data_IF_901609062700
#
_entry.id   IF_901609062700
#
_cell.length_a   1.000
_cell.length_b   1.000
_cell.length_c   1.000
_cell.angle_alpha   90.00
_cell.angle_beta   90.00
_cell.angle_gamma   90.00
#
_symmetry.space_group_name_H-M   'P 1'
#
loop_
_entity.id
_entity.type
_entity.pdbx_description
1 polymer ?
#
# COMPACT_ATOMS: atom_id res chain seq x y z
N UNK A 1 7.32 -0.15 12.71
CA UNK A 1 5.93 0.29 11.98
C UNK A 1 5.77 -0.96 10.83
N UNK A 2 4.40 -1.77 11.11
CA UNK A 2 3.88 -2.49 10.45
C UNK A 2 3.06 -1.53 8.87
N UNK A 3 3.00 -2.70 8.17
CA UNK A 3 2.80 -1.82 7.04
C UNK A 3 2.81 -2.55 5.70
N UNK A 4 2.21 -1.35 4.26
CA UNK A 4 2.12 -2.70 3.06
C UNK A 4 3.49 -1.55 2.02
N UNK A 5 4.29 -2.32 1.59
CA UNK A 5 4.86 -1.78 0.21
C UNK A 5 4.02 -2.03 -0.67
N UNK A 6 4.25 -1.61 -1.82
CA UNK A 6 3.12 -1.04 -2.80
C UNK A 6 4.08 -0.91 -4.15
N UNK A 7 4.10 -1.85 -5.19
CA UNK A 7 4.83 -1.72 -5.95
C UNK A 7 3.92 -1.48 -6.79
N UNK A 8 4.17 0.18 -7.84
CA UNK A 8 3.31 0.01 -9.00
C UNK A 8 3.87 0.85 -10.19
N UNK A 9 3.08 0.98 -11.12
CA UNK A 9 3.39 1.50 -12.04
C UNK A 9 2.69 2.95 -12.63
N UNK A 10 3.45 4.24 -12.58
CA UNK A 10 3.03 4.88 -13.14
C UNK A 10 2.60 5.25 -14.92
N UNK A 11 1.76 5.99 -15.24
CA UNK A 11 0.99 6.42 -16.22
C UNK A 11 2.02 6.44 -17.84
N UNK A 12 3.10 6.71 -16.92
CA UNK A 12 3.99 6.73 -18.23
C UNK A 12 4.92 5.69 -18.29
N UNK A 13 4.79 4.30 -17.63
CA UNK A 13 5.37 3.64 -17.33
C UNK A 13 6.47 2.95 -16.67
N UNK A 14 6.27 3.90 -15.95
CA UNK A 14 7.74 4.29 -14.33
C UNK A 14 7.13 3.00 -13.66
N UNK A 15 7.85 1.97 -13.12
CA UNK A 15 7.88 1.51 -11.83
C UNK A 15 8.65 1.77 -11.19
N UNK A 16 7.65 1.94 -9.93
CA UNK A 16 8.05 2.51 -8.29
C UNK A 16 7.55 2.08 -7.15
N UNK A 17 8.10 2.24 -6.58
CA UNK A 17 7.01 1.70 -4.86
C UNK A 17 7.00 2.42 -3.83
N UNK A 18 6.20 2.29 -3.16
CA UNK A 18 5.78 3.58 -1.84
C UNK A 18 5.13 2.32 -0.65
N UNK A 19 5.39 2.98 0.64
CA UNK A 19 4.95 2.21 1.59
C UNK A 19 3.56 3.02 1.77
N UNK A 20 3.03 2.53 3.02
CA UNK A 20 1.60 2.45 3.69
C UNK A 20 1.75 2.02 5.16
N UNK A 21 1.59 2.47 5.61
CA UNK A 21 1.09 2.27 7.35
C UNK A 21 -0.18 0.98 7.07
N UNK A 22 0.14 0.52 8.36
CA UNK A 22 -1.17 -0.33 8.58
C UNK A 22 -2.27 0.63 8.98
N UNK A 23 -3.54 0.66 8.46
CA UNK A 23 -4.34 1.35 8.51
C UNK A 23 -5.05 1.53 10.13
N UNK A 24 -5.13 2.95 10.53
CA UNK A 24 -5.58 3.11 12.02
C UNK A 24 -7.06 3.52 11.76
N UNK A 25 -7.76 2.21 12.13
CA UNK A 25 -8.98 2.21 12.28
C UNK A 25 -9.79 2.30 13.52
N UNK A 26 -10.92 3.28 13.97
CA UNK A 26 -11.81 2.81 15.39
C UNK A 26 -12.67 1.74 14.99
N UNK A 27 -12.45 0.85 14.03
CA UNK A 27 -13.36 -0.08 14.15
C UNK A 27 -12.34 -1.33 13.94
N UNK A 28 -12.93 -2.38 14.56
CA UNK A 28 -12.38 -4.16 15.21
C UNK A 28 -12.53 -4.63 13.28
N UNK A 29 -12.02 -4.27 12.69
CA UNK A 29 -11.84 -4.28 11.28
C UNK A 29 -11.02 -5.83 11.27
N UNK A 30 -11.36 -7.37 10.73
CA UNK A 30 -10.34 -8.05 10.31
C UNK A 30 -9.27 -7.43 9.56
N UNK A 31 -7.81 -8.38 9.82
CA UNK A 31 -6.56 -7.59 9.68
C UNK A 31 -6.75 -8.35 7.83
N UNK A 32 -8.10 -8.74 7.98
CA UNK A 32 -7.95 -9.68 5.82
C UNK A 32 -8.25 -8.57 5.19
N UNK A 33 -9.34 -7.29 5.76
CA UNK A 33 -9.92 -6.70 5.03
C UNK A 33 -9.02 -4.93 5.30
N UNK A 34 -7.25 -4.95 5.71
CA UNK A 34 -6.84 -3.84 5.88
C UNK A 34 -6.05 -4.20 4.16
N UNK A 35 -5.83 -4.55 3.23
CA UNK A 35 -5.28 -5.02 2.14
C UNK A 35 -6.45 -4.15 1.01
N UNK A 36 -7.68 -4.68 1.49
CA UNK A 36 -8.60 -3.80 0.75
C UNK A 36 -8.90 -2.07 0.68
N UNK A 37 -8.47 -1.71 2.12
CA UNK A 37 -8.76 -0.34 2.17
C UNK A 37 -7.50 -0.13 2.45
N UNK A 38 -5.99 -0.75 2.10
CA UNK A 38 -4.84 -0.26 1.34
C UNK A 38 -4.99 0.18 -0.08
N UNK A 39 -5.57 -0.43 -1.11
CA UNK A 39 -5.81 -0.72 -2.20
C UNK A 39 -6.68 0.27 -2.39
N UNK A 40 -7.93 0.79 -1.92
CA UNK A 40 -8.50 1.80 -1.98
C UNK A 40 -7.86 3.32 -1.35
N UNK A 41 -7.13 3.65 -0.44
CA UNK A 41 -6.24 4.56 -0.07
C UNK A 41 -5.04 4.79 -1.29
N UNK A 42 -4.60 3.89 -1.68
CA UNK A 42 -3.58 3.78 -2.66
C UNK A 42 -4.18 4.63 -3.99
N UNK A 43 -5.57 4.27 -4.36
CA UNK A 43 -6.08 4.69 -5.52
C UNK A 43 -6.37 6.06 -5.21
N UNK A 44 -6.76 6.22 -4.40
CA UNK A 44 -7.18 7.49 -4.12
C UNK A 44 -6.19 8.62 -4.11
N UNK A 45 -4.32 8.32 -3.63
CA UNK A 45 -3.63 8.80 -3.63
C UNK A 45 -2.99 9.08 -4.44
N UNK A 46 -3.13 8.34 -5.38
CA UNK A 46 -2.55 7.77 -6.68
C UNK A 46 -3.09 7.72 -7.91
N UNK A 47 -3.66 8.25 -8.24
CA UNK A 47 -4.92 8.58 -9.35
C UNK A 47 -4.39 7.73 -10.52
N UNK A 48 -4.58 7.11 -11.11
CA UNK A 48 -4.25 6.19 -12.61
C UNK A 48 -2.89 5.56 -12.69
N UNK A 49 -2.60 5.37 -11.29
CA UNK A 49 -1.31 4.64 -11.22
C UNK A 49 -2.19 2.98 -10.87
N UNK A 50 -0.93 2.03 -11.62
CA UNK A 50 -1.48 0.53 -11.80
C UNK A 50 -1.11 -0.12 -10.95
N UNK A 51 -1.38 -1.00 -9.71
CA UNK A 51 -0.76 -1.40 -8.82
C UNK A 51 -0.15 -2.70 -9.37
N UNK A 52 0.89 -3.32 -9.40
CA UNK A 52 1.67 -4.17 -9.91
C UNK A 52 2.09 -5.66 -8.67
N UNK A 53 2.22 -5.12 -7.53
CA UNK A 53 2.27 -5.83 -6.33
C UNK A 53 2.14 -5.47 -4.90
N UNK A 54 1.56 -6.21 -3.97
CA UNK A 54 1.02 -5.13 -2.51
C UNK A 54 1.95 -6.87 -1.72
N UNK A 55 2.46 -5.59 -0.30
CA UNK A 55 2.86 -7.53 0.42
C UNK A 55 3.11 -6.91 1.63
N UNK A 56 2.86 -7.11 2.78
CA UNK A 56 3.49 -7.12 4.37
C UNK A 56 4.33 -6.86 4.35
N UNK A 57 4.87 -5.53 5.03
CA UNK A 57 6.40 -5.70 5.15
C UNK A 57 6.50 -4.55 6.55
N UNK A 58 7.70 -4.32 7.31
CA UNK A 58 7.47 -3.55 8.65
C UNK A 58 8.75 -2.00 7.49
N UNK A 59 8.89 -0.83 8.08
CA UNK A 59 9.33 0.59 7.50
C UNK A 59 10.86 -0.07 7.85
N UNK A 60 11.22 -0.69 8.50
CA UNK A 60 12.95 -1.57 8.47
C UNK A 60 12.90 -2.02 7.20
N UNK A 61 12.04 -2.88 6.77
CA UNK A 61 12.38 -3.71 5.74
C UNK A 61 11.97 -3.27 4.58
N UNK A 62 11.11 -1.98 4.42
CA UNK A 62 11.04 -1.40 3.37
C UNK A 62 12.38 -0.25 2.89
N UNK A 63 12.83 0.18 4.20
CA UNK A 63 14.01 1.34 4.71
C UNK A 63 15.49 0.62 3.98
N UNK A 64 15.55 -0.31 4.20
CA UNK A 64 17.01 -1.36 3.09
C UNK A 64 17.13 -1.75 2.13
#
# INVERSE_FOLDING_TARGET
MDGYKIVYKEPDGTITHTFFCEPITNISLPKQCYMEVIKLLFGSAHPGCEIVSIECCNLKEFMK
#
